data_IF_594706989088
#
_entry.id   IF_594706989088
#
_cell.length_a   1.000
_cell.length_b   1.000
_cell.length_c   1.000
_cell.angle_alpha   90.00
_cell.angle_beta   90.00
_cell.angle_gamma   90.00
#
_symmetry.space_group_name_H-M   'P 1'
#
loop_
_entity.id
_entity.type
_entity.pdbx_description
1 polymer ?
#
# COMPACT_ATOMS: atom_id res chain seq x y z
N UNK A 1 26.13 16.69 -6.88
CA UNK A 1 25.52 17.73 -5.35
C UNK A 1 26.25 18.92 -6.21
N UNK A 2 25.31 19.91 -6.37
CA UNK A 2 26.28 21.24 -6.83
C UNK A 2 25.86 22.18 -5.92
N UNK A 3 26.94 22.42 -4.84
CA UNK A 3 27.02 24.05 -3.81
C UNK A 3 26.52 24.99 -5.08
N UNK A 4 26.09 25.79 -4.22
CA UNK A 4 25.22 27.42 -5.18
C UNK A 4 27.06 28.44 -4.94
N UNK A 5 27.41 29.34 -6.22
CA UNK A 5 28.55 29.50 -6.37
C UNK A 5 28.14 31.48 -5.63
N UNK A 6 28.64 31.93 -4.76
CA UNK A 6 28.40 33.37 -4.79
C UNK A 6 28.33 34.56 -5.78
N UNK A 7 26.93 34.46 -6.00
CA UNK A 7 26.91 35.50 -6.68
C UNK A 7 25.94 37.46 -6.35
N UNK A 8 26.70 38.16 -6.66
CA UNK A 8 26.49 39.67 -6.13
C UNK A 8 25.15 40.30 -6.56
N UNK A 9 24.45 39.00 -7.13
CA UNK A 9 22.69 39.11 -7.24
C UNK A 9 22.11 37.95 -6.27
N UNK A 10 21.08 39.04 -5.83
CA UNK A 10 19.92 38.24 -4.94
C UNK A 10 19.34 36.83 -6.08
N UNK A 11 19.36 35.97 -6.09
CA UNK A 11 18.59 34.73 -6.54
C UNK A 11 18.03 33.70 -5.48
N UNK A 12 17.02 33.37 -6.54
CA UNK A 12 16.55 31.43 -6.00
C UNK A 12 15.53 31.09 -6.75
N UNK A 13 14.96 30.09 -6.48
CA UNK A 13 14.54 29.20 -7.14
C UNK A 13 12.99 28.38 -5.98
N UNK A 14 12.18 28.42 -6.61
CA UNK A 14 11.65 27.11 -6.20
C UNK A 14 11.33 26.28 -7.07
N UNK A 15 10.11 25.62 -6.30
CA UNK A 15 9.66 24.21 -6.78
C UNK A 15 8.54 23.54 -6.16
N UNK A 16 7.60 22.90 -7.03
CA UNK A 16 6.37 22.20 -6.28
C UNK A 16 6.36 20.95 -7.26
N UNK A 17 6.08 19.86 -6.45
CA UNK A 17 5.11 18.47 -7.19
C UNK A 17 4.14 18.29 -6.35
N UNK A 18 3.28 18.28 -7.07
CA UNK A 18 1.83 17.55 -6.47
C UNK A 18 1.59 16.01 -7.48
N UNK A 19 1.81 15.44 -6.59
CA UNK A 19 0.78 13.69 -6.74
C UNK A 19 -0.31 13.52 -5.92
N UNK A 20 -1.50 13.02 -6.97
CA UNK A 20 -2.33 12.58 -6.00
C UNK A 20 -3.58 11.84 -7.12
N UNK A 21 -4.09 10.74 -6.19
CA UNK A 21 -5.12 9.61 -6.58
C UNK A 21 -6.08 10.13 -7.67
N UNK A 22 -6.87 11.09 -7.68
CA UNK A 22 -7.14 12.05 -8.35
C UNK A 22 -7.10 11.86 -9.73
N UNK A 23 -5.25 11.96 -9.82
CA UNK A 23 -4.75 12.25 -11.67
C UNK A 23 -3.87 11.21 -11.80
N UNK A 24 -3.93 10.05 -10.48
CA UNK A 24 -3.42 8.75 -10.91
C UNK A 24 -4.01 7.62 -11.78
N UNK A 25 -3.69 6.66 -12.29
CA UNK A 25 -4.32 5.49 -12.92
C UNK A 25 -4.11 4.54 -11.49
N UNK A 26 -5.39 3.58 -11.59
CA UNK A 26 -5.91 2.84 -10.11
C UNK A 26 -4.77 1.85 -10.71
N UNK A 27 -4.36 0.94 -9.51
CA UNK A 27 -3.05 0.00 -9.37
C UNK A 27 -4.47 -1.18 -10.07
N UNK A 28 -4.01 -2.59 -10.32
CA UNK A 28 -4.89 -4.12 -10.28
C UNK A 28 -5.07 -4.09 -9.28
N UNK A 29 -4.88 -4.16 -8.43
CA UNK A 29 -4.90 -4.86 -7.12
C UNK A 29 -6.02 -4.05 -6.37
N UNK A 30 -6.22 -2.44 -6.88
CA UNK A 30 -7.35 -1.59 -6.06
C UNK A 30 -8.32 -2.47 -6.14
N UNK A 31 -9.04 -3.67 -6.11
CA UNK A 31 -10.25 -3.88 -6.19
C UNK A 31 -11.51 -3.44 -5.02
N UNK A 32 -12.22 -3.25 -5.18
CA UNK A 32 -13.15 -2.67 -4.30
C UNK A 32 -13.81 -4.08 -3.37
N UNK A 33 -13.18 -3.81 -1.91
CA UNK A 33 -13.97 -4.77 -1.30
C UNK A 33 -15.22 -5.09 -1.01
N UNK A 34 -15.68 -3.72 -0.71
CA UNK A 34 -17.34 -3.21 -0.13
C UNK A 34 -17.65 -2.50 -1.82
N UNK A 35 -18.93 -2.36 -1.54
CA UNK A 35 -19.59 -1.84 -3.22
C UNK A 35 -19.25 -0.16 -2.51
N UNK A 36 -19.20 0.46 -0.97
CA UNK A 36 -19.20 1.73 -0.92
C UNK A 36 -17.35 2.34 -0.58
N UNK A 37 -16.37 1.30 -1.10
CA UNK A 37 -15.11 1.21 -0.98
C UNK A 37 -14.88 2.32 -2.47
N UNK A 38 -13.38 3.41 -2.40
CA UNK A 38 -13.33 4.18 -3.31
C UNK A 38 -12.31 3.23 -4.29
N UNK A 39 -12.58 3.44 -5.64
CA UNK A 39 -11.89 2.27 -6.96
C UNK A 39 -10.32 2.60 -6.14
N UNK A 40 -9.96 4.05 -5.92
CA UNK A 40 -8.59 4.45 -5.70
C UNK A 40 -8.49 4.47 -4.06
N UNK A 41 -7.41 4.18 -3.85
CA UNK A 41 -7.21 4.29 -2.35
C UNK A 41 -6.28 5.89 -2.21
N UNK A 42 -7.08 6.82 -1.32
CA UNK A 42 -6.85 8.31 -1.31
C UNK A 42 -5.28 8.30 -1.15
N UNK A 43 -4.41 9.33 -1.97
CA UNK A 43 -2.92 9.02 -2.22
C UNK A 43 -2.87 10.42 -2.19
N UNK A 44 -2.07 11.45 -1.29
CA UNK A 44 -2.11 12.48 -1.82
C UNK A 44 -0.22 12.95 -1.28
N UNK A 45 0.37 13.22 -2.09
CA UNK A 45 1.83 13.76 -1.81
C UNK A 45 2.50 14.82 -2.40
N UNK A 46 2.95 15.86 -1.59
CA UNK A 46 3.05 17.32 -1.95
C UNK A 46 4.67 17.70 -1.47
N UNK A 47 5.36 17.68 -2.38
CA UNK A 47 6.54 17.95 -2.00
C UNK A 47 7.16 19.60 -2.81
N UNK A 48 7.55 20.20 -1.97
CA UNK A 48 7.27 21.78 -2.42
C UNK A 48 8.82 22.39 -1.17
N UNK A 49 9.28 23.23 -2.35
CA UNK A 49 10.50 23.43 -1.98
C UNK A 49 11.28 25.13 -2.69
N UNK A 50 11.89 25.35 -1.41
CA UNK A 50 12.69 26.56 -2.44
C UNK A 50 14.16 27.09 -2.12
N UNK A 51 15.16 27.51 -2.56
CA UNK A 51 16.41 27.85 -2.67
C UNK A 51 16.25 29.73 -2.60
N UNK A 52 17.34 30.32 -2.06
CA UNK A 52 17.18 31.15 -1.69
C UNK A 52 19.07 32.28 -1.67
N UNK A 53 19.74 32.74 -2.46
CA UNK A 53 21.26 32.55 -2.20
C UNK A 53 21.21 34.05 -2.91
N UNK A 54 22.58 35.09 -1.84
CA UNK A 54 23.09 36.36 -2.49
C UNK A 54 23.80 36.57 -1.08
N UNK A 55 24.26 38.05 -2.28
CA UNK A 55 25.44 38.50 -0.96
C UNK A 55 24.67 39.31 0.21
N UNK A 56 25.37 39.10 1.73
CA UNK A 56 24.88 40.20 2.47
C UNK A 56 25.56 41.26 2.57
N UNK A 57 26.98 41.16 2.17
CA UNK A 57 27.73 42.07 1.91
C UNK A 57 28.67 41.85 0.67
N UNK A 58 28.41 42.45 -0.64
CA UNK A 58 28.54 42.23 -1.79
C UNK A 58 30.23 41.83 -1.73
N UNK A 59 30.80 41.03 -2.72
CA UNK A 59 32.43 40.04 -2.91
C UNK A 59 33.12 39.80 -1.65
N UNK A 60 32.12 39.78 -0.41
CA UNK A 60 33.03 39.66 0.99
C UNK A 60 31.98 38.69 1.39
N UNK A 61 30.82 38.32 1.64
CA UNK A 61 29.84 37.32 2.35
C UNK A 61 28.54 37.04 1.73
N UNK A 62 28.15 35.51 1.25
CA UNK A 62 26.90 35.01 0.83
C UNK A 62 26.26 34.45 1.36
N UNK A 63 24.91 34.38 1.77
CA UNK A 63 24.16 33.58 2.32
C UNK A 63 23.46 32.44 1.45
N UNK A 64 23.16 31.68 1.99
CA UNK A 64 22.23 30.19 1.22
C UNK A 64 21.24 30.06 2.04
N UNK A 65 20.27 29.86 1.99
CA UNK A 65 19.06 29.21 2.51
C UNK A 65 18.16 28.30 1.63
N UNK A 66 17.62 26.65 2.17
CA UNK A 66 17.14 26.23 1.39
C UNK A 66 16.05 25.62 2.31
N UNK A 67 14.78 25.63 1.87
CA UNK A 67 13.90 25.00 2.61
C UNK A 67 13.31 24.37 1.68
N UNK A 68 12.67 23.11 2.42
CA UNK A 68 11.81 21.47 1.69
C UNK A 68 10.75 21.16 2.57
N UNK A 69 9.90 20.98 1.74
CA UNK A 69 8.29 20.68 2.74
C UNK A 69 8.21 19.24 1.94
N UNK A 70 7.77 18.08 2.99
CA UNK A 70 7.04 17.03 2.37
C UNK A 70 6.02 16.63 3.33
N UNK A 71 4.88 16.56 2.80
CA UNK A 71 3.42 15.81 3.31
C UNK A 71 3.01 14.90 2.66
N UNK A 72 2.65 14.05 3.45
CA UNK A 72 2.29 12.54 2.43
C UNK A 72 1.47 11.65 3.08
N UNK A 73 0.28 11.36 2.39
CA UNK A 73 -0.66 10.64 3.17
C UNK A 73 -0.71 9.75 2.12
N UNK A 74 -0.51 7.95 2.87
CA UNK A 74 -0.17 7.06 1.97
C UNK A 74 -1.78 6.24 2.41
N UNK A 75 -2.96 5.79 1.66
CA UNK A 75 -3.84 4.81 1.76
C UNK A 75 -3.31 3.51 1.71
N UNK A 76 -2.45 2.76 2.61
CA UNK A 76 -2.72 1.16 1.85
C UNK A 76 -3.55 0.52 1.96
N UNK A 77 -4.00 -0.26 0.93
CA UNK A 77 -5.08 -1.13 0.20
C UNK A 77 -4.43 -2.43 0.79
N UNK A 78 -4.51 -2.88 1.95
CA UNK A 78 -4.44 -4.58 2.49
C UNK A 78 -5.78 -5.37 1.80
N UNK A 79 -5.46 -6.23 1.10
CA UNK A 79 -6.56 -7.38 0.84
C UNK A 79 -6.10 -8.54 1.78
N UNK A 80 -6.81 -8.84 3.26
CA UNK A 80 -6.92 -9.88 4.03
C UNK A 80 -7.62 -10.83 3.06
N UNK A 81 -7.41 -12.19 2.90
CA UNK A 81 -7.87 -13.48 2.83
C UNK A 81 -8.09 -13.62 4.51
N UNK A 82 -9.52 -13.69 4.89
CA UNK A 82 -10.54 -14.10 6.07
C UNK A 82 -10.52 -15.51 5.84
N UNK A 83 -10.54 -16.27 6.76
CA UNK A 83 -11.41 -17.72 6.92
C UNK A 83 -12.73 -17.38 6.59
N UNK A 84 -13.22 -18.27 5.41
CA UNK A 84 -15.06 -18.28 5.37
C UNK A 84 -15.42 -19.15 6.72
N UNK A 85 -17.42 -18.78 7.05
CA UNK A 85 -17.44 -19.87 7.68
C UNK A 85 -17.27 -21.27 7.58
N UNK A 86 -16.65 -22.04 6.96
CA UNK A 86 -17.14 -23.16 6.57
C UNK A 86 -15.54 -23.38 7.34
N UNK A 87 -14.63 -22.87 6.63
CA UNK A 87 -12.76 -23.04 7.00
C UNK A 87 -13.08 -22.42 8.60
N UNK A 88 -13.68 -22.36 9.57
CA UNK A 88 -13.78 -21.89 10.76
C UNK A 88 -14.46 -23.16 11.41
N UNK A 89 -15.16 -23.67 10.46
CA UNK A 89 -15.53 -24.83 11.06
C UNK A 89 -15.08 -26.36 10.80
N UNK A 90 -13.57 -25.76 10.22
CA UNK A 90 -12.46 -27.05 9.49
C UNK A 90 -13.26 -27.92 8.13
N UNK A 91 -14.46 -26.85 7.68
CA UNK A 91 -14.23 -27.41 6.42
C UNK A 91 -13.53 -26.90 5.43
N UNK A 92 -13.09 -27.52 4.50
CA UNK A 92 -12.44 -26.91 3.51
C UNK A 92 -12.69 -27.74 2.24
N UNK A 93 -12.65 -26.75 1.24
CA UNK A 93 -12.95 -27.54 -0.18
C UNK A 93 -12.20 -28.69 -0.61
N UNK A 94 -12.50 -29.74 -1.42
CA UNK A 94 -12.17 -30.40 -2.02
C UNK A 94 -10.55 -30.69 -2.65
N UNK A 95 -10.57 -29.14 -3.45
CA UNK A 95 -9.20 -28.94 -4.21
C UNK A 95 -8.21 -28.44 -3.14
N UNK A 96 -8.03 -28.18 -1.90
CA UNK A 96 -7.10 -27.58 -1.20
C UNK A 96 -6.44 -28.98 -0.16
N UNK A 97 -7.35 -30.02 0.19
CA UNK A 97 -7.54 -31.07 0.57
C UNK A 97 -6.15 -31.79 -0.29
N UNK A 98 -4.84 -32.28 0.41
CA UNK A 98 -3.93 -33.17 -0.64
C UNK A 98 -4.61 -34.59 -0.78
N UNK A 99 -4.28 -35.09 -1.79
CA UNK A 99 -5.16 -36.25 -2.32
C UNK A 99 -5.39 -37.53 -1.52
N UNK A 100 -4.12 -37.48 -0.02
CA UNK A 100 -3.89 -38.51 0.56
C UNK A 100 -4.98 -38.58 1.97
N UNK A 101 -5.79 -37.48 1.64
CA UNK A 101 -6.54 -36.91 2.84
C UNK A 101 -7.31 -36.71 2.53
N UNK A 102 -7.92 -37.08 0.79
CA UNK A 102 -9.23 -36.23 0.15
C UNK A 102 -10.29 -37.51 0.66
N UNK A 103 -11.20 -37.17 1.26
CA UNK A 103 -12.71 -38.05 1.25
C UNK A 103 -13.78 -38.41 0.69
N UNK A 104 -13.84 -39.61 0.44
CA UNK A 104 -14.50 -40.23 -0.68
C UNK A 104 -15.96 -39.51 -1.48
N UNK A 105 -16.35 -38.13 -1.06
CA UNK A 105 -17.26 -37.89 -1.02
C UNK A 105 -16.85 -36.62 -2.35
N UNK A 106 -15.12 -36.20 -2.33
CA UNK A 106 -14.60 -35.24 -2.97
C UNK A 106 -14.38 -36.49 -4.46
N UNK A 107 -15.16 -35.70 -5.46
CA UNK A 107 -14.99 -36.32 -6.93
C UNK A 107 -14.25 -35.23 -7.76
N UNK A 108 -13.70 -35.44 -8.68
CA UNK A 108 -13.24 -33.98 -10.04
C UNK A 108 -14.48 -33.39 -10.44
N UNK A 109 -15.69 -33.62 -10.52
CA UNK A 109 -16.87 -33.01 -10.92
C UNK A 109 -17.39 -32.02 -9.26
N UNK A 110 -16.81 -32.30 -7.89
CA UNK A 110 -17.50 -31.72 -7.24
C UNK A 110 -16.40 -31.03 -6.17
N UNK A 111 -15.27 -29.95 -6.80
CA UNK A 111 -14.02 -29.21 -6.47
C UNK A 111 -14.05 -28.23 -5.39
N UNK A 112 -15.37 -27.56 -5.17
CA UNK A 112 -15.79 -26.87 -4.14
C UNK A 112 -16.62 -27.00 -3.36
N UNK A 113 -16.77 -28.20 -3.47
CA UNK A 113 -17.71 -29.10 -1.88
C UNK A 113 -16.95 -28.55 -0.60
N UNK A 114 -17.53 -28.16 0.52
CA UNK A 114 -17.04 -28.39 1.52
C UNK A 114 -17.16 -29.34 2.12
N UNK A 115 -16.04 -29.92 2.57
CA UNK A 115 -15.94 -31.22 3.31
C UNK A 115 -15.10 -31.41 4.54
N UNK A 116 -15.29 -32.05 5.66
CA UNK A 116 -14.35 -31.77 6.83
C UNK A 116 -12.95 -32.41 6.54
N UNK A 117 -12.11 -32.07 6.74
CA UNK A 117 -10.25 -32.28 6.74
C UNK A 117 -10.50 -33.59 7.59
N UNK A 118 -10.00 -34.43 7.36
CA UNK A 118 -9.49 -35.64 7.99
C UNK A 118 -8.35 -35.67 8.40
N UNK A 119 -8.15 -35.45 10.18
CA UNK A 119 -6.94 -35.17 10.90
C UNK A 119 -7.02 -33.92 11.15
N UNK A 120 -7.70 -32.97 11.04
CA UNK A 120 -7.71 -31.44 11.55
C UNK A 120 -7.47 -31.85 12.95
N UNK A 121 -6.76 -30.98 13.83
CA UNK A 121 -6.32 -30.74 15.03
C UNK A 121 -7.18 -29.92 15.39
N UNK A 122 -8.11 -30.01 16.14
CA UNK A 122 -9.02 -29.51 16.72
C UNK A 122 -8.84 -28.03 17.40
N UNK A 123 -7.52 -28.12 17.92
CA UNK A 123 -6.57 -27.24 18.96
C UNK A 123 -6.56 -26.14 18.07
N UNK A 124 -6.93 -26.24 16.47
CA UNK A 124 -6.41 -25.16 15.22
C UNK A 124 -7.44 -24.25 15.09
N UNK A 125 -8.48 -24.79 15.62
CA UNK A 125 -10.51 -24.26 15.30
C UNK A 125 -10.49 -22.71 16.33
N UNK A 126 -9.76 -22.58 17.24
CA UNK A 126 -9.69 -21.22 17.94
C UNK A 126 -9.16 -19.86 17.06
N UNK A 127 -8.43 -20.95 15.83
CA UNK A 127 -7.22 -19.23 15.90
C UNK A 127 -7.84 -19.14 14.62
N UNK A 128 -9.11 -19.56 14.05
CA UNK A 128 -9.90 -19.43 12.63
C UNK A 128 -10.89 -18.25 13.44
N UNK A 129 -11.39 -17.82 14.23
CA UNK A 129 -12.06 -17.10 15.37
C UNK A 129 -11.39 -15.57 15.42
N UNK A 130 -11.25 -14.78 14.77
CA UNK A 130 -11.44 -13.42 14.52
C UNK A 130 -12.07 -12.75 14.01
#
# INVERSE_FOLDING_TARGET
>A
MVTQSGSNQLHGAGFEFLRNSALDARNFFDQKALPTDPRIPPFRRNQFGGSLGGPIKKDKMFLFGNYEGFRHSLGLSNVAFVPDNDARQGMMPCNVIPAVDRPPNCTPNTPNLPVRVPRLDSRMLPFMRL
#
